data_IF_620870787324
#
_entry.id   IF_620870787324
#
_cell.length_a   1.000
_cell.length_b   1.000
_cell.length_c   1.000
_cell.angle_alpha   90.00
_cell.angle_beta   90.00
_cell.angle_gamma   90.00
#
_symmetry.space_group_name_H-M   'P 1'
#
loop_
_entity.id
_entity.type
_entity.pdbx_description
1 polymer ?
#
# COMPACT_ATOMS: atom_id res chain seq x y z
N UNK A 1 -9.10 21.68 34.04
CA UNK A 1 -9.97 20.76 33.90
C UNK A 1 -10.40 20.86 32.21
N UNK A 2 -9.80 20.19 31.16
CA UNK A 2 -9.55 20.06 30.00
C UNK A 2 -11.14 19.81 29.29
N UNK A 3 -11.84 19.91 28.72
CA UNK A 3 -13.22 19.02 27.96
C UNK A 3 -13.21 18.85 26.83
N UNK A 4 -13.27 17.60 26.03
CA UNK A 4 -13.25 17.75 24.65
C UNK A 4 -14.71 17.13 24.00
N UNK A 5 -15.36 17.16 23.38
CA UNK A 5 -16.94 16.26 23.00
C UNK A 5 -16.73 16.34 21.73
N UNK A 6 -17.06 14.96 21.35
CA UNK A 6 -16.79 14.07 20.26
C UNK A 6 -18.24 13.84 19.68
N UNK A 7 -18.86 14.21 18.82
CA UNK A 7 -20.40 13.76 18.31
C UNK A 7 -20.42 14.02 16.91
N UNK A 8 -21.49 12.77 16.42
CA UNK A 8 -21.67 12.34 14.75
C UNK A 8 -22.41 13.64 14.14
N UNK A 9 -22.42 14.91 14.87
CA UNK A 9 -23.51 15.76 14.24
C UNK A 9 -25.35 14.95 14.84
N UNK A 10 -25.65 14.18 14.81
CA UNK A 10 -27.19 13.91 15.16
C UNK A 10 -27.29 13.82 16.70
N UNK A 11 -26.45 14.24 17.41
CA UNK A 11 -26.76 13.89 19.35
C UNK A 11 -26.39 14.47 19.51
N UNK A 12 -25.99 14.37 21.39
CA UNK A 12 -25.72 15.06 22.42
C UNK A 12 -24.99 13.41 22.73
N UNK A 13 -23.78 14.34 23.48
CA UNK A 13 -22.84 12.88 24.31
C UNK A 13 -23.67 12.24 25.44
N UNK A 14 -23.65 11.10 25.33
CA UNK A 14 -24.33 10.27 26.40
C UNK A 14 -23.18 9.59 27.26
N UNK A 15 -21.84 9.85 27.07
CA UNK A 15 -21.46 9.35 27.83
C UNK A 15 -19.98 9.79 28.18
N UNK A 16 -19.11 9.41 29.12
CA UNK A 16 -17.51 10.59 29.98
C UNK A 16 -16.52 9.33 29.61
N UNK A 17 -16.04 9.25 29.24
CA UNK A 17 -14.53 8.57 29.09
C UNK A 17 -13.48 9.83 29.85
N UNK A 18 -12.23 9.83 30.69
CA UNK A 18 -11.37 10.06 31.36
C UNK A 18 -10.22 9.48 31.34
N UNK A 19 -8.65 9.85 30.93
CA UNK A 19 -7.70 9.39 30.62
C UNK A 19 -7.25 9.58 31.97
N UNK A 20 -6.59 7.95 32.44
CA UNK A 20 -6.26 7.62 33.59
C UNK A 20 -4.55 8.16 33.68
N UNK A 21 -3.80 8.64 32.73
CA UNK A 21 -2.68 9.17 32.58
C UNK A 21 -2.75 10.50 32.66
N UNK A 22 -3.74 11.04 32.14
CA UNK A 22 -4.08 13.20 32.49
C UNK A 22 -5.55 12.92 33.26
N UNK A 23 -5.72 13.34 34.37
CA UNK A 23 -7.06 12.96 35.20
C UNK A 23 -8.15 13.86 34.90
N UNK A 24 -6.74 15.58 34.73
CA UNK A 24 -7.70 16.63 34.74
C UNK A 24 -8.50 17.17 33.27
N UNK A 25 -8.29 15.93 32.18
CA UNK A 25 -9.01 15.31 31.00
C UNK A 25 -10.09 14.90 30.63
N UNK A 26 -11.40 15.35 30.53
CA UNK A 26 -12.52 15.08 30.38
C UNK A 26 -12.99 14.70 28.41
N UNK A 27 -13.39 13.82 28.23
CA UNK A 27 -14.14 13.10 26.74
C UNK A 27 -15.42 13.15 26.95
N UNK A 28 -16.62 13.77 26.58
CA UNK A 28 -17.55 13.40 26.08
C UNK A 28 -18.13 13.20 24.66
N UNK A 29 -18.53 11.81 24.97
CA UNK A 29 -18.40 11.01 23.64
C UNK A 29 -19.88 9.92 23.16
N UNK A 30 -20.52 9.85 22.63
CA UNK A 30 -21.81 9.40 22.17
C UNK A 30 -20.91 7.50 22.32
N UNK A 31 -21.92 6.94 22.24
CA UNK A 31 -21.61 5.42 23.36
C UNK A 31 -21.92 4.69 21.56
N UNK A 32 -23.02 5.15 20.85
CA UNK A 32 -23.35 4.62 19.57
C UNK A 32 -22.50 4.88 18.87
N UNK A 33 -21.81 5.92 18.39
CA UNK A 33 -20.29 6.24 17.89
C UNK A 33 -19.38 5.52 18.04
N UNK A 34 -18.80 4.98 19.18
CA UNK A 34 -17.72 3.88 19.68
C UNK A 34 -18.21 2.16 19.55
N UNK A 35 -19.38 2.15 19.67
CA UNK A 35 -20.49 0.99 19.00
C UNK A 35 -20.58 0.62 17.91
N UNK A 36 -20.22 1.43 16.74
CA UNK A 36 -20.53 2.15 15.48
C UNK A 36 -19.14 1.44 15.00
N UNK A 37 -18.17 1.70 15.73
CA UNK A 37 -16.84 1.84 15.01
C UNK A 37 -15.64 0.97 15.84
N UNK A 38 -16.06 0.20 17.05
CA UNK A 38 -15.13 -0.75 17.72
C UNK A 38 -16.05 -2.04 18.36
N UNK A 39 -15.61 -3.06 18.54
CA UNK A 39 -15.99 -4.32 18.96
C UNK A 39 -16.40 -4.89 20.49
N UNK A 40 -14.63 -4.35 20.46
CA UNK A 40 -14.87 -3.78 22.20
C UNK A 40 -15.61 -2.93 23.20
N UNK A 41 -15.72 -1.73 22.45
CA UNK A 41 -16.91 -0.89 22.96
C UNK A 41 -18.15 -1.72 22.85
N UNK A 42 -18.22 -2.02 21.64
CA UNK A 42 -19.87 -2.68 21.46
C UNK A 42 -19.85 -4.20 22.76
N UNK A 43 -19.20 -4.75 23.30
CA UNK A 43 -18.89 -5.67 24.01
C UNK A 43 -19.13 -5.17 25.59
N UNK A 44 -18.26 -4.46 25.52
CA UNK A 44 -18.53 -3.55 26.90
C UNK A 44 -19.49 -2.75 27.48
N UNK A 45 -20.49 -2.30 26.54
CA UNK A 45 -21.25 -1.73 27.03
C UNK A 45 -22.65 -2.50 27.25
N UNK A 46 -22.41 -3.90 26.40
CA UNK A 46 -23.80 -4.91 26.45
C UNK A 46 -23.29 -5.73 27.64
N UNK A 47 -22.29 -5.59 28.30
CA UNK A 47 -22.45 -6.00 29.36
C UNK A 47 -22.68 -5.31 31.10
N UNK A 48 -22.21 -4.01 30.47
CA UNK A 48 -22.91 -2.97 31.59
C UNK A 48 -24.70 -2.33 31.04
N UNK A 49 -24.99 -3.05 29.75
CA UNK A 49 -26.28 -2.69 29.98
C UNK A 49 -27.49 -4.10 30.14
N UNK A 50 -26.46 -4.88 30.80
CA UNK A 50 -27.46 -6.21 31.36
C UNK A 50 -28.43 -5.52 32.24
N UNK A 51 -29.67 -6.13 31.96
CA UNK A 51 -30.74 -5.41 33.13
C UNK A 51 -30.13 -6.15 34.84
N UNK A 52 -30.50 -5.71 35.79
CA UNK A 52 -30.51 -5.86 37.08
C UNK A 52 -31.39 -6.84 36.98
N UNK A 53 -30.73 -8.40 37.10
CA UNK A 53 -31.23 -9.58 37.02
C UNK A 53 -31.69 -9.47 38.33
N UNK A 54 -33.08 -9.64 38.29
CA UNK A 54 -33.86 -9.27 39.49
C UNK A 54 -33.77 -10.84 40.95
N UNK A 55 -32.16 -10.69 41.02
CA UNK A 55 -32.53 -11.10 42.26
C UNK A 55 -32.19 -9.89 43.60
N UNK A 56 -33.96 -10.42 43.43
CA UNK A 56 -34.18 -9.61 45.22
C UNK A 56 -33.53 -10.35 45.80
N UNK A 57 -32.83 -9.15 46.55
CA UNK A 57 -31.97 -9.75 47.79
C UNK A 57 -32.87 -9.40 48.58
N UNK A 58 -33.67 -10.03 48.85
CA UNK A 58 -34.94 -10.26 50.33
C UNK A 58 -33.69 -9.86 51.60
N UNK A 59 -33.33 -8.50 51.69
CA UNK A 59 -32.94 -7.89 52.99
C UNK A 59 -31.80 -6.62 53.36
N UNK A 60 -31.49 -6.35 52.11
CA UNK A 60 -30.34 -5.57 52.26
C UNK A 60 -31.24 -4.31 52.22
N UNK A 61 -31.38 -3.31 53.57
CA UNK A 61 -31.52 -2.16 53.52
C UNK A 61 -31.05 -1.10 53.00
N UNK A 62 -31.09 -0.29 52.47
CA UNK A 62 -30.39 1.20 51.76
C UNK A 62 -29.09 1.08 51.09
N UNK A 63 -29.61 0.84 49.19
CA UNK A 63 -28.09 1.45 48.78
C UNK A 63 -29.63 2.46 47.91
N UNK A 64 -29.30 3.75 48.52
CA UNK A 64 -29.58 4.90 47.54
C UNK A 64 -28.18 5.72 47.26
N UNK A 65 -27.99 5.67 46.57
CA UNK A 65 -27.17 6.29 45.26
C UNK A 65 -25.73 5.61 44.69
N UNK A 66 -26.64 4.66 43.49
CA UNK A 66 -25.26 4.10 42.85
C UNK A 66 -25.77 4.38 41.65
N UNK A 67 -26.57 5.84 40.98
CA UNK A 67 -26.97 6.19 39.55
C UNK A 67 -26.22 7.03 39.28
N UNK A 68 -25.10 7.25 39.62
CA UNK A 68 -24.29 7.96 38.43
C UNK A 68 -22.73 7.82 38.14
N UNK A 69 -22.56 6.34 38.39
CA UNK A 69 -21.09 6.03 37.99
C UNK A 69 -21.41 5.17 36.64
N UNK A 70 -22.65 4.89 36.30
CA UNK A 70 -22.74 3.83 35.12
C UNK A 70 -22.41 4.70 33.60
N UNK A 71 -22.55 6.34 33.72
CA UNK A 71 -22.39 6.84 32.44
C UNK A 71 -20.13 7.55 32.39
N UNK A 72 -19.72 6.82 33.01
CA UNK A 72 -17.97 6.86 33.20
C UNK A 72 -17.22 5.93 33.06
N UNK A 73 -16.18 6.22 32.36
CA UNK A 73 -14.94 5.37 32.20
C UNK A 73 -14.26 5.57 32.70
N UNK A 74 -12.61 5.03 32.62
CA UNK A 74 -11.97 5.39 33.29
C UNK A 74 -10.56 4.84 31.61
N UNK A 75 -9.97 5.06 31.16
CA UNK A 75 -8.80 4.46 30.58
C UNK A 75 -7.44 5.02 30.34
N UNK A 76 -6.63 4.03 30.32
CA UNK A 76 -5.08 4.15 30.29
C UNK A 76 -4.55 4.72 29.56
N UNK A 77 -4.65 5.31 28.48
CA UNK A 77 -4.28 6.10 27.54
C UNK A 77 -3.81 7.56 27.90
N UNK A 78 -2.89 8.20 26.95
CA UNK A 78 -2.68 9.38 27.45
C UNK A 78 -4.25 10.31 26.45
N UNK A 79 -4.13 11.64 26.95
CA UNK A 79 -5.36 12.32 26.16
C UNK A 79 -4.97 12.66 24.39
N UNK A 80 -4.23 12.93 24.14
CA UNK A 80 -3.85 12.78 23.03
C UNK A 80 -3.90 11.65 21.72
N UNK A 81 -3.97 10.27 22.62
CA UNK A 81 -4.10 9.09 21.77
C UNK A 81 -5.64 9.00 21.91
N UNK A 82 -6.23 9.29 23.19
CA UNK A 82 -7.82 9.33 23.32
C UNK A 82 -8.43 10.33 22.10
N UNK A 83 -8.11 10.94 21.60
CA UNK A 83 -8.38 12.20 21.23
C UNK A 83 -8.46 11.28 19.99
N UNK A 84 -6.87 11.03 19.17
CA UNK A 84 -7.46 10.36 17.89
C UNK A 84 -7.80 9.59 17.65
N UNK A 85 -8.38 8.50 18.94
CA UNK A 85 -9.42 7.35 18.61
C UNK A 85 -10.54 7.76 18.55
N UNK A 86 -11.25 8.65 19.38
CA UNK A 86 -12.52 9.39 19.55
C UNK A 86 -12.52 9.98 18.18
N UNK A 87 -11.88 11.12 17.60
CA UNK A 87 -12.11 11.51 16.06
C UNK A 87 -12.12 10.81 15.27
N UNK A 88 -11.47 9.24 15.34
CA UNK A 88 -11.45 8.34 14.01
C UNK A 88 -12.81 7.65 14.00
N UNK A 89 -13.32 7.27 15.36
CA UNK A 89 -14.34 6.41 15.58
C UNK A 89 -15.94 7.35 15.41
N UNK A 90 -15.95 8.88 15.62
CA UNK A 90 -16.78 10.09 15.54
C UNK A 90 -16.49 10.26 14.07
N UNK A 91 -15.56 10.94 13.51
CA UNK A 91 -15.30 11.82 12.59
C UNK A 91 -14.27 10.79 11.66
N UNK A 92 -14.95 9.47 11.12
CA UNK A 92 -14.24 8.39 10.35
C UNK A 92 -13.84 9.23 9.23
N UNK A 93 -11.87 8.80 8.71
CA UNK A 93 -11.41 9.63 7.72
C UNK A 93 -12.27 9.30 6.41
N UNK A 94 -12.29 10.46 5.43
CA UNK A 94 -12.85 9.74 3.84
C UNK A 94 -12.08 9.22 3.17
N UNK A 95 -12.54 7.56 2.77
CA UNK A 95 -12.00 6.12 2.19
C UNK A 95 -11.40 6.94 0.78
N UNK A 96 -10.03 6.47 0.75
CA UNK A 96 -9.30 6.87 -0.25
C UNK A 96 -9.45 5.49 -1.47
N UNK A 97 -8.84 5.96 -2.59
CA UNK A 97 -8.80 4.44 -3.40
C UNK A 97 -8.24 3.49 -2.95
N UNK A 98 -8.40 2.26 -3.01
CA UNK A 98 -7.82 0.86 -2.07
C UNK A 98 -6.71 0.75 -3.15
N UNK A 99 -5.86 -0.70 -2.46
CA UNK A 99 -4.42 -1.17 -3.21
C UNK A 99 -5.29 -1.55 -4.08
N UNK A 100 -6.56 -2.15 -4.55
CA UNK A 100 -6.82 -2.89 -5.36
C UNK A 100 -7.11 -1.93 -7.00
N UNK A 101 -8.33 -1.23 -6.29
CA UNK A 101 -8.00 0.31 -6.94
C UNK A 101 -7.37 1.11 -7.68
N UNK A 102 -6.05 1.23 -6.84
CA UNK A 102 -4.72 1.73 -7.73
C UNK A 102 -4.31 0.86 -8.51
N UNK A 103 -3.82 -0.60 -7.79
CA UNK A 103 -3.08 -1.24 -8.89
C UNK A 103 -4.13 -1.65 -10.32
N UNK A 104 -4.92 -1.58 -10.33
CA UNK A 104 -6.08 -1.83 -11.50
C UNK A 104 -5.86 -0.22 -12.65
N UNK A 105 -5.60 0.94 -11.33
CA UNK A 105 -5.10 2.29 -12.43
C UNK A 105 -3.94 2.19 -12.99
N UNK A 106 -3.20 1.92 -12.16
CA UNK A 106 -1.10 1.61 -13.24
C UNK A 106 -1.66 1.01 -14.14
N UNK A 107 -2.36 0.01 -14.65
CA UNK A 107 -2.51 -1.00 -15.61
C UNK A 107 -3.22 -0.57 -16.66
N UNK A 108 -3.84 0.77 -16.81
CA UNK A 108 -4.54 1.17 -17.36
C UNK A 108 -2.92 2.12 -18.67
N UNK A 109 -3.51 1.98 -19.52
CA UNK A 109 -3.08 2.76 -20.70
C UNK A 109 -2.46 4.41 -20.06
N UNK A 110 -1.53 5.14 -20.51
CA UNK A 110 -0.73 6.04 -19.99
C UNK A 110 -1.96 7.31 -20.74
N UNK A 111 -2.23 7.44 -21.88
CA UNK A 111 -3.67 7.80 -22.64
C UNK A 111 -4.67 8.13 -21.77
N UNK A 112 -5.25 7.16 -21.59
CA UNK A 112 -6.31 6.70 -20.26
C UNK A 112 -6.52 7.74 -19.35
N UNK A 113 -4.71 7.19 -18.39
CA UNK A 113 -4.76 8.08 -17.39
C UNK A 113 -4.78 9.78 -17.35
N UNK A 114 -4.14 9.84 -18.44
CA UNK A 114 -4.30 11.58 -18.48
C UNK A 114 -5.97 12.01 -18.73
N UNK A 115 -6.28 11.47 -19.55
CA UNK A 115 -8.00 11.79 -19.63
C UNK A 115 -8.87 11.69 -18.37
N UNK A 116 -8.27 10.69 -17.78
CA UNK A 116 -9.28 10.39 -16.63
C UNK A 116 -9.03 11.55 -15.49
N UNK A 117 -7.22 11.71 -15.10
CA UNK A 117 -6.85 13.21 -14.39
C UNK A 117 -7.99 14.04 -14.81
N UNK A 118 -7.75 14.02 -15.95
CA UNK A 118 -8.78 15.76 -16.60
C UNK A 118 -10.14 15.69 -16.47
N UNK A 119 -10.74 14.26 -16.28
CA UNK A 119 -11.81 14.38 -16.11
C UNK A 119 -12.24 14.06 -14.40
N UNK A 120 -11.54 14.45 -13.56
CA UNK A 120 -12.06 14.02 -12.21
C UNK A 120 -11.98 12.53 -11.73
N UNK A 121 -11.59 11.83 -12.56
CA UNK A 121 -11.94 10.63 -12.68
C UNK A 121 -11.38 9.33 -12.23
N UNK A 122 -10.47 9.44 -11.25
CA UNK A 122 -9.39 8.62 -10.16
C UNK A 122 -7.80 9.14 -10.46
N UNK A 123 -7.31 8.22 -10.08
CA UNK A 123 -5.89 9.18 -9.06
C UNK A 123 -4.93 9.68 -10.00
N UNK A 124 -4.34 11.00 -9.70
CA UNK A 124 -3.67 11.05 -8.31
C UNK A 124 -4.18 11.73 -7.17
N UNK A 125 -4.42 10.86 -6.01
CA UNK A 125 -4.57 11.50 -4.47
C UNK A 125 -3.63 11.87 -4.04
N UNK A 126 -4.08 13.04 -3.77
CA UNK A 126 -2.75 13.94 -2.69
C UNK A 126 -2.29 13.50 -1.42
N UNK A 127 -1.12 13.11 -1.49
CA UNK A 127 -0.60 12.62 0.15
C UNK A 127 -0.99 13.70 0.93
N UNK A 128 -1.43 15.07 1.17
CA UNK A 128 -1.93 15.65 1.80
C UNK A 128 -3.40 15.37 2.39
N UNK A 129 -3.83 14.78 1.25
CA UNK A 129 -5.40 14.87 1.62
C UNK A 129 -5.54 13.03 2.45
N UNK A 130 -4.00 12.31 2.64
CA UNK A 130 -4.48 11.05 3.60
C UNK A 130 -3.75 11.58 4.99
N UNK A 131 -4.56 10.75 5.87
CA UNK A 131 -3.90 10.92 7.42
C UNK A 131 -1.80 10.60 7.10
N UNK A 132 -1.50 11.49 7.91
CA UNK A 132 -0.11 11.24 8.08
C UNK A 132 0.58 10.00 8.34
N UNK A 133 1.37 9.54 7.64
CA UNK A 133 2.09 8.16 8.00
C UNK A 133 2.32 8.13 9.82
N UNK A 134 3.11 9.07 10.18
CA UNK A 134 2.98 8.36 12.17
C UNK A 134 1.95 8.71 12.36
N UNK A 135 0.60 9.28 12.21
CA UNK A 135 -0.46 9.10 13.07
C UNK A 135 -1.20 7.65 12.41
N UNK A 136 -1.07 7.40 11.25
CA UNK A 136 -1.77 5.81 10.60
C UNK A 136 -0.63 5.00 11.56
N UNK A 137 0.34 4.94 12.08
CA UNK A 137 1.38 3.88 12.86
C UNK A 137 0.70 3.64 14.11
N UNK A 138 -0.14 4.75 15.09
CA UNK A 138 -0.35 5.02 16.18
C UNK A 138 -2.08 4.45 15.63
N UNK A 139 -2.99 5.19 15.09
CA UNK A 139 -3.90 4.26 14.98
C UNK A 139 -4.18 2.91 14.30
N UNK A 140 -3.50 2.03 13.82
CA UNK A 140 -3.42 0.66 13.12
C UNK A 140 -2.86 0.59 15.07
N UNK A 141 -2.20 0.71 15.86
CA UNK A 141 -2.00 0.10 17.11
C UNK A 141 -3.30 0.45 17.88
N UNK A 142 -3.85 1.65 17.78
CA UNK A 142 -5.48 1.51 18.27
C UNK A 142 -6.57 0.42 17.81
N UNK A 143 -6.23 0.32 16.50
CA UNK A 143 -7.37 -0.50 15.60
C UNK A 143 -7.24 -2.09 16.29
N UNK A 144 -6.05 -2.32 16.64
CA UNK A 144 -5.59 -3.87 17.08
C UNK A 144 -6.10 -3.80 18.34
N UNK A 145 -5.80 -2.50 19.25
CA UNK A 145 -6.29 -2.87 20.48
C UNK A 145 -7.60 -2.95 21.08
N UNK A 146 -8.44 -1.93 20.20
CA UNK A 146 -10.22 -1.88 20.30
C UNK A 146 -10.75 -2.75 19.29
N UNK A 147 -10.22 -3.53 18.61
CA UNK A 147 -10.86 -4.16 17.75
C UNK A 147 -11.74 -3.57 17.13
N UNK A 148 -11.14 -2.44 16.17
CA UNK A 148 -11.77 -1.47 15.24
C UNK A 148 -12.28 -2.69 14.10
N UNK A 149 -13.96 -1.90 13.44
CA UNK A 149 -14.10 -3.06 12.74
C UNK A 149 -13.95 -2.55 11.02
N UNK A 150 -13.82 -3.97 10.71
CA UNK A 150 -13.47 -3.89 8.86
C UNK A 150 -13.78 -2.24 8.13
N UNK A 151 -14.57 -1.72 8.00
CA UNK A 151 -15.41 -0.61 7.63
C UNK A 151 -13.85 0.61 7.62
N UNK A 152 -13.51 0.85 9.16
CA UNK A 152 -12.35 1.44 9.87
C UNK A 152 -11.51 0.87 9.14
N UNK A 153 -10.88 0.12 9.31
CA UNK A 153 -9.76 -0.71 8.85
C UNK A 153 -9.27 -0.63 7.36
N UNK A 154 -10.48 -1.05 6.49
CA UNK A 154 -10.09 -0.65 5.24
C UNK A 154 -10.22 0.93 4.63
N UNK A 155 -10.79 1.34 5.30
CA UNK A 155 -10.20 3.20 4.95
C UNK A 155 -9.01 3.40 5.69
N UNK A 156 -8.17 2.94 6.95
CA UNK A 156 -6.99 3.06 7.09
C UNK A 156 -6.02 2.81 6.55
N UNK A 157 -6.23 1.60 5.58
CA UNK A 157 -5.39 0.65 4.94
C UNK A 157 -5.92 2.00 3.62
N UNK A 158 -6.80 2.68 3.13
CA UNK A 158 -6.58 3.37 1.37
C UNK A 158 -5.95 4.76 2.06
N UNK A 159 -5.88 4.64 3.44
CA UNK A 159 -4.82 6.02 3.18
C UNK A 159 -3.47 5.67 3.41
N UNK A 160 -3.11 4.25 4.10
CA UNK A 160 -1.90 3.56 3.97
C UNK A 160 -1.07 3.71 2.51
N UNK A 161 -2.21 3.21 1.67
CA UNK A 161 -2.26 3.11 0.24
C UNK A 161 -1.57 4.21 -0.24
N UNK A 162 -2.10 5.48 0.11
CA UNK A 162 -1.92 6.89 -0.49
C UNK A 162 -0.19 7.29 -0.47
N UNK A 163 0.33 6.56 0.61
CA UNK A 163 1.55 7.13 0.99
C UNK A 163 2.41 6.37 -0.16
N UNK A 164 2.49 5.16 -0.43
CA UNK A 164 2.57 4.41 -1.25
C UNK A 164 3.44 5.16 -2.09
N UNK A 165 3.42 6.26 -3.31
CA UNK A 165 4.40 6.64 -4.25
C UNK A 165 5.50 7.53 -3.30
N UNK A 166 4.97 8.08 -2.05
CA UNK A 166 6.43 8.70 -1.65
C UNK A 166 7.15 8.33 -0.66
N UNK A 167 6.68 7.10 0.10
CA UNK A 167 7.47 6.42 0.59
C UNK A 167 7.59 5.34 1.00
N UNK A 168 7.22 4.45 -0.31
CA UNK A 168 6.89 2.90 -0.75
C UNK A 168 7.63 2.06 0.57
N UNK A 169 8.65 1.86 0.86
CA UNK A 169 9.28 1.09 1.41
C UNK A 169 8.31 1.30 2.97
N UNK A 170 8.42 2.52 3.79
CA UNK A 170 7.81 2.21 4.94
C UNK A 170 6.24 2.17 5.21
N UNK A 171 5.43 1.95 3.59
CA UNK A 171 4.39 1.54 3.38
C UNK A 171 4.46 -0.19 3.55
N UNK A 172 5.40 -0.78 2.61
CA UNK A 172 5.20 -2.07 2.46
C UNK A 172 5.84 -2.67 3.82
N UNK A 173 7.02 -1.81 5.06
CA UNK A 173 7.11 -2.49 6.26
C UNK A 173 5.47 -2.57 6.93
N UNK A 174 5.57 -1.35 6.99
CA UNK A 174 4.08 -1.46 7.51
C UNK A 174 2.74 -2.33 7.84
N UNK A 175 2.60 -2.74 6.44
CA UNK A 175 1.25 -3.10 5.78
C UNK A 175 2.01 -4.75 5.57
N UNK A 176 3.14 -5.19 6.06
CA UNK A 176 3.82 -6.71 6.11
C UNK A 176 3.50 -6.88 7.60
N UNK A 177 4.01 -5.84 8.67
CA UNK A 177 3.60 -5.73 9.83
C UNK A 177 2.13 -6.35 10.25
N UNK A 178 1.20 -5.45 9.74
CA UNK A 178 -0.20 -5.85 10.06
C UNK A 178 -0.81 -6.54 9.32
N UNK A 179 -0.22 -7.48 8.26
CA UNK A 179 0.00 -8.69 7.78
C UNK A 179 -1.41 -7.88 6.24
N UNK A 180 -1.26 -6.98 5.91
CA UNK A 180 -2.06 -6.47 4.82
C UNK A 180 -1.60 -6.56 3.66
N UNK A 181 -1.60 -8.30 2.97
CA UNK A 181 -1.27 -8.56 1.82
C UNK A 181 -1.43 -7.76 0.56
N UNK A 182 -2.50 -7.43 0.16
CA UNK A 182 -2.49 -6.40 -0.95
C UNK A 182 -1.82 -5.05 -0.72
N UNK A 183 -2.06 -4.65 0.21
CA UNK A 183 -1.30 -3.06 0.54
C UNK A 183 0.23 -3.08 0.41
N UNK A 184 0.85 -4.14 1.11
CA UNK A 184 2.03 -4.83 0.99
C UNK A 184 2.87 -5.07 -0.99
N UNK A 185 2.07 -5.63 -1.42
CA UNK A 185 1.90 -6.32 -2.92
C UNK A 185 1.47 -5.14 -3.58
N UNK A 186 0.60 -3.70 -3.16
CA UNK A 186 0.79 -2.71 -4.07
C UNK A 186 2.16 -1.79 -3.60
N UNK A 187 2.68 -1.70 -2.45
CA UNK A 187 3.82 -0.98 -2.36
C UNK A 187 4.99 -1.33 -2.93
N UNK A 188 4.71 -2.76 -2.96
CA UNK A 188 6.28 -3.34 -3.70
C UNK A 188 6.20 -2.80 -4.82
N UNK A 189 5.33 -2.57 -6.00
CA UNK A 189 5.31 -1.80 -7.24
C UNK A 189 5.98 -1.06 -7.31
N UNK A 190 5.84 0.12 -5.82
CA UNK A 190 6.47 1.24 -6.04
C UNK A 190 7.57 1.25 -5.57
N UNK A 191 8.54 0.32 -5.05
CA UNK A 191 9.80 -0.11 -4.57
C UNK A 191 10.70 -0.60 -5.84
N UNK A 192 11.04 0.89 -6.81
CA UNK A 192 11.12 0.24 -8.30
C UNK A 192 12.91 1.44 -7.87
N UNK A 193 12.51 2.68 -7.55
CA UNK A 193 13.74 3.88 -7.31
C UNK A 193 13.42 4.16 -6.01
N UNK A 194 15.07 3.65 -4.83
CA UNK A 194 16.24 3.70 -5.37
C UNK A 194 16.54 2.45 -5.65
N UNK A 195 17.28 1.85 -5.85
CA UNK A 195 17.61 0.01 -5.77
C UNK A 195 17.74 -0.19 -4.63
N UNK A 196 17.26 -1.32 -4.12
CA UNK A 196 17.32 -2.08 -2.47
C UNK A 196 18.47 -1.55 -1.82
N UNK A 197 19.96 -1.97 -2.49
CA UNK A 197 21.23 -1.91 -2.08
C UNK A 197 21.41 -0.55 -1.85
N UNK A 198 20.60 0.77 -1.85
CA UNK A 198 20.99 1.90 -1.79
C UNK A 198 19.98 2.71 -0.48
N UNK A 199 19.08 1.38 0.46
CA UNK A 199 19.13 1.81 1.59
C UNK A 199 19.92 1.74 3.00
N UNK A 200 20.34 2.49 2.90
CA UNK A 200 20.94 2.00 4.61
C UNK A 200 20.62 1.02 5.80
N UNK A 201 21.38 0.29 6.31
CA UNK A 201 21.22 -1.03 7.00
C UNK A 201 19.86 0.03 8.16
N UNK A 202 19.99 1.14 8.72
CA UNK A 202 18.78 2.04 9.69
C UNK A 202 17.47 1.86 8.74
N UNK A 203 17.53 2.08 7.58
CA UNK A 203 16.29 2.51 6.77
C UNK A 203 15.56 0.74 6.32
N UNK A 204 16.28 0.06 6.29
CA UNK A 204 15.79 -1.51 6.51
C UNK A 204 15.51 -1.73 7.63
N UNK A 205 15.93 -1.43 8.61
CA UNK A 205 15.21 -2.05 10.00
C UNK A 205 13.94 -1.63 10.51
N UNK A 206 13.11 -1.12 10.18
CA UNK A 206 11.56 -0.55 9.60
C UNK A 206 11.26 -2.35 9.08
N UNK A 207 11.65 -3.02 8.81
CA UNK A 207 11.04 -3.95 8.25
C UNK A 207 11.18 -5.13 9.13
N UNK A 208 9.99 -5.64 9.23
CA UNK A 208 9.17 -6.40 10.75
C UNK A 208 10.06 -8.11 10.84
N UNK A 209 10.30 -8.71 9.60
CA UNK A 209 11.34 -9.55 9.15
C UNK A 209 12.09 -9.97 8.35
N UNK A 210 13.23 -10.78 8.29
CA UNK A 210 14.38 -10.75 7.21
C UNK A 210 13.76 -11.49 6.03
N UNK A 211 12.33 -12.26 6.34
CA UNK A 211 11.61 -12.50 5.44
C UNK A 211 10.89 -11.90 4.49
N UNK A 212 10.26 -11.05 5.18
CA UNK A 212 10.20 -9.40 3.76
C UNK A 212 11.06 -8.82 2.89
N UNK A 213 12.57 -8.78 4.05
CA UNK A 213 13.44 -8.30 2.95
C UNK A 213 13.64 -8.97 2.08
N UNK A 214 14.19 -10.30 1.94
CA UNK A 214 14.05 -11.38 1.63
C UNK A 214 13.07 -11.50 -0.08
N UNK A 215 12.03 -11.25 0.71
CA UNK A 215 11.16 -10.85 -0.67
C UNK A 215 11.45 -10.13 -1.53
N UNK A 216 11.71 -9.08 -1.04
CA UNK A 216 12.18 -7.91 -2.01
C UNK A 216 13.54 -8.31 -2.71
N UNK A 217 14.43 -8.52 -2.06
CA UNK A 217 15.43 -8.73 -2.94
C UNK A 217 15.28 -9.99 -4.31
N UNK A 218 14.24 -10.95 -3.98
CA UNK A 218 14.16 -12.30 -4.86
C UNK A 218 13.06 -11.07 -6.02
N UNK A 219 12.70 -10.49 -5.83
CA UNK A 219 11.55 -9.28 -6.28
C UNK A 219 12.68 -8.52 -7.41
N UNK A 220 13.41 -7.72 -7.12
CA UNK A 220 14.48 -7.13 -7.39
C UNK A 220 15.32 -7.78 -8.37
N UNK A 221 15.84 -9.10 -7.83
CA UNK A 221 16.73 -10.17 -8.82
C UNK A 221 16.11 -10.34 -10.16
N UNK A 222 14.99 -11.00 -10.12
CA UNK A 222 13.72 -10.93 -10.72
C UNK A 222 13.59 -10.59 -11.81
N UNK A 223 13.21 -8.95 -11.65
CA UNK A 223 13.01 -7.82 -12.22
C UNK A 223 15.03 -7.60 -13.52
N UNK A 224 15.36 -7.47 -12.25
CA UNK A 224 16.69 -7.12 -13.32
C UNK A 224 17.08 -8.19 -14.18
N UNK A 225 17.26 -9.85 -14.12
CA UNK A 225 17.36 -10.53 -14.34
C UNK A 225 16.34 -10.66 -15.83
N UNK A 226 15.28 -10.44 -15.95
CA UNK A 226 14.06 -10.18 -16.67
C UNK A 226 14.71 -9.26 -17.74
N UNK A 227 14.83 -8.01 -17.34
CA UNK A 227 15.39 -6.70 -18.16
C UNK A 227 16.21 -6.59 -18.68
N UNK A 228 17.25 -7.49 -17.71
CA UNK A 228 18.54 -7.78 -19.18
C UNK A 228 18.13 -8.73 -20.23
N UNK A 229 17.05 -9.93 -19.98
CA UNK A 229 17.36 -10.86 -21.06
C UNK A 229 16.13 -10.09 -22.06
N UNK A 230 15.46 -9.38 -21.58
CA UNK A 230 14.73 -8.29 -22.95
C UNK A 230 15.58 -7.44 -23.57
N UNK A 231 16.32 -6.82 -22.85
CA UNK A 231 17.31 -5.84 -23.80
C UNK A 231 18.00 -7.06 -24.76
N UNK A 232 18.85 -7.79 -24.20
CA UNK A 232 19.76 -9.04 -24.92
C UNK A 232 18.88 -9.26 -26.01
N UNK A 233 17.62 -9.61 -25.97
CA UNK A 233 17.16 -10.44 -27.33
C UNK A 233 16.90 -9.34 -28.03
N UNK A 234 15.99 -8.45 -27.64
CA UNK A 234 15.61 -7.35 -29.01
C UNK A 234 16.10 -6.62 -29.49
N UNK A 235 15.18 -6.83 -31.04
CA UNK A 235 16.29 -6.76 -32.50
C UNK A 235 15.29 -5.07 -32.93
N UNK A 236 16.70 -3.91 -33.46
CA UNK A 236 15.57 -2.80 -33.94
C UNK A 236 15.06 -3.56 -35.37
N UNK A 237 15.34 -4.27 -36.09
CA UNK A 237 15.01 -4.89 -37.30
C UNK A 237 14.22 -6.44 -36.89
N UNK A 238 13.54 -6.54 -36.25
CA UNK A 238 13.11 -8.15 -36.49
C UNK A 238 13.09 -8.54 -37.75
N UNK A 239 13.64 -9.82 -38.27
CA UNK A 239 13.82 -10.41 -39.40
C UNK A 239 13.92 -9.53 -40.40
N UNK A 240 14.91 -8.44 -40.40
CA UNK A 240 14.98 -7.76 -41.37
C UNK A 240 13.57 -7.05 -41.91
N UNK A 241 12.16 -6.97 -40.95
CA UNK A 241 11.31 -5.85 -41.67
C UNK A 241 11.57 -4.51 -41.17
N UNK A 242 11.63 -3.40 -41.84
CA UNK A 242 11.21 -1.93 -41.98
C UNK A 242 12.67 -1.62 -42.11
N UNK A 243 14.03 -2.31 -42.81
CA UNK A 243 15.34 -1.83 -42.89
C UNK A 243 15.26 -0.64 -44.32
N UNK A 244 15.43 0.46 -43.48
CA UNK A 244 15.97 1.44 -44.27
C UNK A 244 16.53 0.75 -45.74
N UNK A 245 16.47 1.33 -46.52
CA UNK A 245 16.60 1.17 -48.15
C UNK A 245 17.60 1.97 -48.26
N UNK A 246 17.97 3.22 -47.74
CA UNK A 246 18.88 4.14 -47.68
C UNK A 246 20.84 3.56 -47.46
N UNK A 247 21.82 3.73 -48.10
CA UNK A 247 22.51 3.49 -48.23
C UNK A 247 23.47 3.56 -46.92
N UNK A 248 23.69 2.21 -45.56
CA UNK A 248 24.58 2.04 -44.85
C UNK A 248 23.59 3.06 -43.44
N UNK A 249 22.12 3.60 -43.73
CA UNK A 249 21.42 4.12 -42.47
C UNK A 249 21.16 2.97 -41.70
N UNK A 250 20.89 1.78 -41.89
CA UNK A 250 20.07 0.56 -41.47
C UNK A 250 21.34 -0.02 -40.49
N UNK A 251 22.50 -0.27 -40.89
CA UNK A 251 23.54 -0.50 -40.32
C UNK A 251 24.49 0.76 -39.32
N UNK A 252 24.03 1.95 -39.17
CA UNK A 252 24.44 2.99 -38.10
C UNK A 252 23.41 2.85 -37.61
N UNK A 253 22.07 2.30 -37.89
CA UNK A 253 21.01 2.55 -36.56
C UNK A 253 21.02 1.17 -36.03
N UNK A 254 21.51 -0.08 -36.41
CA UNK A 254 21.96 -1.07 -36.08
C UNK A 254 23.06 -1.14 -35.03
N UNK A 255 23.76 -0.39 -35.12
CA UNK A 255 25.20 0.25 -34.18
C UNK A 255 24.89 0.86 -33.72
N UNK A 256 24.00 1.93 -33.62
CA UNK A 256 23.46 2.45 -32.18
C UNK A 256 22.73 2.06 -31.55
N UNK A 257 22.06 1.25 -31.58
CA UNK A 257 21.10 0.73 -30.83
C UNK A 257 22.28 -0.50 -30.49
N UNK A 258 22.60 -1.45 -30.84
CA UNK A 258 23.60 -2.16 -30.53
C UNK A 258 24.74 -1.74 -29.18
N UNK A 259 25.37 -0.64 -29.35
CA UNK A 259 26.38 0.36 -28.82
C UNK A 259 25.44 1.08 -27.22
N UNK A 260 24.00 1.56 -27.79
CA UNK A 260 23.29 1.73 -26.72
C UNK A 260 22.87 0.06 -25.43
N UNK A 261 22.87 -1.19 -26.11
CA UNK A 261 22.14 -2.38 -25.63
C UNK A 261 23.79 -2.90 -24.59
N UNK A 262 25.09 -2.89 -25.30
CA UNK A 262 26.39 -3.26 -24.94
C UNK A 262 26.19 -1.87 -23.04
N UNK A 263 26.00 -0.87 -23.69
CA UNK A 263 25.85 -0.02 -22.51
C UNK A 263 25.29 -0.20 -20.79
N UNK A 264 23.76 -0.49 -21.17
CA UNK A 264 23.49 -1.12 -20.33
C UNK A 264 23.52 -2.57 -20.03
N UNK A 265 23.74 -3.12 -20.47
CA UNK A 265 24.42 -4.78 -20.06
C UNK A 265 25.32 -4.76 -19.41
N UNK A 266 26.33 -4.20 -19.44
CA UNK A 266 27.91 -4.18 -19.82
C UNK A 266 28.51 -3.17 -18.25
N UNK A 267 28.16 -2.19 -18.09
CA UNK A 267 27.61 -1.01 -17.01
C UNK A 267 26.78 -1.62 -15.56
N UNK A 268 26.38 -2.71 -15.24
CA UNK A 268 25.62 -2.67 -14.63
C UNK A 268 24.65 -1.86 -14.22
N UNK A 269 24.19 -0.92 -15.43
CA UNK A 269 22.72 0.04 -15.48
C UNK A 269 21.38 -0.35 -15.08
N UNK A 270 21.19 -1.24 -15.36
CA UNK A 270 20.26 -2.19 -15.43
C UNK A 270 19.90 -2.61 -14.11
N UNK A 271 18.70 -1.87 -12.78
CA UNK A 271 18.13 -2.01 -12.15
C UNK A 271 16.62 -2.15 -11.96
N UNK A 272 16.35 -3.29 -10.67
CA UNK A 272 14.85 -3.24 -11.02
C UNK A 272 13.66 -2.40 -11.38
N UNK A 273 14.11 -1.05 -11.01
CA UNK A 273 13.05 0.49 -11.72
C UNK A 273 14.11 1.00 -12.97
N UNK A 274 14.93 0.37 -13.45
CA UNK A 274 15.21 1.08 -14.72
C UNK A 274 14.13 0.99 -15.84
N UNK A 275 13.97 2.56 -16.25
CA UNK A 275 13.18 2.92 -17.25
C UNK A 275 13.84 2.17 -19.13
N UNK A 276 13.84 0.94 -19.12
CA UNK A 276 14.91 0.53 -20.56
C UNK A 276 14.19 1.52 -21.09
N UNK A 277 12.87 1.93 -21.91
CA UNK A 277 12.34 3.02 -22.91
C UNK A 277 13.20 4.12 -22.56
N UNK A 278 13.01 4.56 -21.80
CA UNK A 278 13.82 6.47 -21.53
C UNK A 278 14.82 5.89 -22.06
N UNK A 279 16.04 5.03 -21.12
CA UNK A 279 17.22 5.06 -21.73
C UNK A 279 17.76 4.71 -22.82
N UNK A 280 16.89 3.89 -23.50
CA UNK A 280 16.60 3.36 -24.94
C UNK A 280 16.97 4.81 -26.07
N UNK A 281 16.24 5.95 -25.54
CA UNK A 281 15.40 6.68 -26.35
C UNK A 281 16.29 7.79 -26.80
N UNK A 282 17.59 7.73 -26.00
CA UNK A 282 19.12 8.19 -26.06
C UNK A 282 19.58 8.06 -26.88
N UNK A 283 19.45 6.34 -27.50
CA UNK A 283 20.15 6.72 -28.91
C UNK A 283 19.75 7.06 -30.14
N UNK A 284 18.36 7.38 -30.35
CA UNK A 284 17.45 8.19 -31.56
C UNK A 284 18.70 9.14 -31.65
N UNK A 285 19.28 9.98 -30.32
CA UNK A 285 20.09 11.41 -31.13
C UNK A 285 21.83 11.55 -32.00
N UNK A 286 22.07 9.76 -32.15
CA UNK A 286 22.58 9.27 -32.65
C UNK A 286 22.53 9.11 -34.25
N UNK A 287 21.73 9.35 -34.32
CA UNK A 287 20.87 8.66 -35.98
C UNK A 287 20.62 9.72 -36.89
N UNK A 288 20.99 10.70 -38.11
CA UNK A 288 20.46 10.94 -39.20
C UNK A 288 18.93 11.42 -39.40
N UNK A 289 18.50 12.64 -39.64
CA UNK A 289 16.97 12.81 -40.17
C UNK A 289 16.20 11.75 -40.76
N UNK A 290 16.55 10.47 -40.51
CA UNK A 290 16.00 9.71 -41.44
C UNK A 290 14.88 9.14 -40.36
N UNK A 291 13.69 9.29 -41.26
CA UNK A 291 12.55 8.68 -40.45
C UNK A 291 11.94 7.37 -40.08
N UNK A 292 12.41 6.64 -41.20
CA UNK A 292 12.14 5.23 -41.52
C UNK A 292 13.07 4.44 -40.34
N UNK A 293 14.44 4.68 -39.76
CA UNK A 293 15.17 4.78 -38.50
C UNK A 293 14.28 5.27 -37.40
N UNK A 294 13.89 6.01 -37.60
CA UNK A 294 13.57 6.70 -36.61
C UNK A 294 12.39 6.05 -35.93
N UNK A 295 11.17 5.40 -36.72
CA UNK A 295 10.21 5.15 -36.56
C UNK A 295 10.62 3.77 -36.17
N UNK A 296 11.59 2.99 -37.09
CA UNK A 296 11.86 1.62 -36.34
C UNK A 296 12.55 1.68 -35.40
N UNK A 297 13.66 2.56 -34.65
CA UNK A 297 13.67 2.84 -33.18
C UNK A 297 12.25 3.00 -32.49
N UNK A 298 11.43 3.69 -32.54
CA UNK A 298 10.01 3.93 -31.62
C UNK A 298 9.31 2.81 -31.67
N UNK A 299 9.47 2.29 -32.05
CA UNK A 299 8.98 0.86 -32.42
C UNK A 299 9.33 -0.38 -31.88
N UNK A 300 10.77 -0.54 -31.61
CA UNK A 300 11.73 -1.09 -30.71
C UNK A 300 11.59 -1.16 -29.48
N UNK A 301 11.52 0.49 -29.40
CA UNK A 301 11.30 1.11 -27.86
C UNK A 301 9.58 0.58 -26.80
N UNK A 302 9.09 1.02 -27.75
CA UNK A 302 7.19 0.59 -27.62
C UNK A 302 7.58 -0.89 -27.46
N UNK A 303 8.20 -2.04 -27.91
CA UNK A 303 8.41 -3.44 -27.69
C UNK A 303 9.14 -3.59 -26.74
N UNK A 304 10.02 -2.98 -26.06
CA UNK A 304 10.66 -3.24 -25.11
C UNK A 304 9.94 -2.25 -23.71
N UNK A 305 9.29 -1.73 -23.73
CA UNK A 305 7.93 -0.61 -22.91
C UNK A 305 7.21 -2.36 -22.68
N UNK A 306 6.26 -2.64 -23.53
CA UNK A 306 5.27 -3.52 -23.55
C UNK A 306 5.54 -4.95 -23.36
N UNK A 307 6.85 -5.37 -23.59
CA UNK A 307 7.84 -6.32 -22.34
C UNK A 307 8.04 -6.39 -21.08
N UNK A 308 8.37 -4.80 -20.90
CA UNK A 308 9.16 -4.32 -19.49
C UNK A 308 8.22 -4.64 -18.56
N UNK A 309 6.58 -4.17 -19.08
CA UNK A 309 5.66 -4.54 -18.06
C UNK A 309 4.80 -5.93 -17.75
N UNK A 310 5.45 -6.77 -18.42
CA UNK A 310 5.19 -8.20 -18.49
C UNK A 310 6.08 -8.97 -16.94
N UNK A 311 7.00 -7.99 -16.69
CA UNK A 311 8.04 -8.90 -15.39
C UNK A 311 7.13 -8.59 -14.41
N UNK A 312 7.11 -9.35 -13.50
CA UNK A 312 6.94 -9.14 -11.70
C UNK A 312 7.09 -7.86 -11.05
N UNK A 313 5.74 -7.01 -11.25
CA UNK A 313 5.74 -6.11 -10.50
C UNK A 313 5.53 -6.22 -9.21
N UNK A 314 5.03 -7.07 -8.49
CA UNK A 314 4.53 -7.13 -6.95
C UNK A 314 4.84 -8.61 -6.56
N UNK A 315 5.24 -8.57 -5.35
CA UNK A 315 5.80 -9.47 -4.24
C UNK A 315 4.48 -10.91 -4.23
N UNK A 316 3.64 -10.20 -5.00
CA UNK A 316 1.97 -11.37 -4.93
C UNK A 316 2.36 -12.43 -6.40
N UNK A 317 2.99 -11.98 -6.98
CA UNK A 317 3.56 -12.73 -8.72
C UNK A 317 4.50 -13.85 -8.46
N UNK A 318 5.36 -13.49 -6.71
CA UNK A 318 6.67 -14.26 -6.82
C UNK A 318 6.02 -15.37 -6.23
N UNK A 319 5.25 -14.98 -4.73
CA UNK A 319 5.11 -16.30 -4.16
C UNK A 319 4.14 -17.23 -4.77
N UNK A 320 3.10 -17.49 -5.96
CA UNK A 320 2.30 -17.80 -6.17
C UNK A 320 3.11 -18.66 -7.23
N UNK A 321 3.97 -18.36 -7.94
CA UNK A 321 5.66 -19.47 -8.46
C UNK A 321 6.44 -20.39 -7.71
N UNK A 322 5.99 -19.84 -6.28
CA UNK A 322 7.03 -20.76 -5.29
C UNK A 322 6.25 -21.90 -4.69
N UNK A 323 4.81 -21.48 -5.24
CA UNK A 323 3.85 -23.09 -4.56
C UNK A 323 4.33 -24.10 -5.71
N UNK A 324 4.62 -24.55 -5.49
CA UNK A 324 4.97 -26.29 -6.28
C UNK A 324 3.81 -27.13 -5.76
N UNK A 325 3.12 -27.62 -6.25
CA UNK A 325 1.28 -28.38 -5.73
C UNK A 325 2.34 -29.74 -5.05
N UNK A 326 2.75 -29.76 -4.09
CA UNK A 326 2.56 -30.69 -3.26
C UNK A 326 1.61 -31.85 -4.01
N UNK A 327 2.17 -32.85 -5.00
CA UNK A 327 1.81 -34.29 -5.36
C UNK A 327 1.83 -34.80 -4.06
N UNK A 328 0.86 -34.90 -3.60
CA UNK A 328 -0.32 -35.99 -2.36
C UNK A 328 -0.12 -37.17 -3.58
N UNK A 329 1.27 -37.99 -3.19
CA UNK A 329 1.33 -39.51 -3.81
C UNK A 329 0.07 -40.41 -3.04
N UNK A 330 -1.15 -40.70 -3.39
CA UNK A 330 -1.90 -41.10 -2.85
C UNK A 330 -1.27 -42.54 -3.10
N UNK A 331 -0.55 -43.45 -2.31
CA UNK A 331 -0.29 -44.33 -2.41
C UNK A 331 -1.82 -45.83 -2.15
N UNK A 332 -2.62 -45.90 -3.40
CA UNK A 332 -3.44 -47.05 -3.35
C UNK A 332 -3.43 -48.06 -4.72
N UNK A 333 -3.11 -49.30 -4.15
CA UNK A 333 -3.00 -50.22 -4.59
C UNK A 333 -2.04 -51.54 -4.45
N UNK A 334 -2.33 -52.20 -3.42
CA UNK A 334 -1.91 -53.32 -3.65
C UNK A 334 -2.71 -54.50 -2.45
N UNK A 335 -4.15 -54.86 -3.00
CA UNK A 335 -4.44 -55.93 -2.26
C UNK A 335 -5.73 -56.47 -2.99
#
# INVERSE_FOLDING_TARGET
>A
MVVYTFTTGEGEPDFTVRSSIDPDTTFHVQRMALVKGSDIFADMFDICSAPEASWEDIGSPSVINRVTDETRMDMPESSDVLQMLFRVLHEAPVPLPSATEMSKWEKLPDYYKEDRIRAGSGPPISTESAVPLPLLRRLFGLADKYALKEELLSTLYSHLVAHAFDQPLQVYALATALEADDVAAFASTQLHSPPLESYSPEQLEILPSVKSLQVLYILHAQRTQALRKIVAEELLFPHGYGKCTSRGHADRAEEAWRKRKRYLLSMGRLTSGTDIAAEMLLAIDDLDACDTCKKAFDRAIGMLQYKSRKIPQSIKKITSSTSVPVETETSDELS
#
